data_IF_731187033394
#
_entry.id   IF_731187033394
#
_cell.length_a   1.000
_cell.length_b   1.000
_cell.length_c   1.000
_cell.angle_alpha   90.00
_cell.angle_beta   90.00
_cell.angle_gamma   90.00
#
_symmetry.space_group_name_H-M   'P 1'
#
loop_
_entity.id
_entity.type
_entity.pdbx_description
1 polymer ?
#
# COMPACT_ATOMS: atom_id res chain seq x y z
N UNK A 1 5.31 -9.95 4.80
CA UNK A 1 5.52 -10.39 3.30
C UNK A 1 6.83 -10.85 3.13
N UNK A 2 8.08 -10.46 3.61
CA UNK A 2 9.12 -10.86 3.72
C UNK A 2 9.93 -12.27 4.11
N UNK A 3 9.04 -12.23 5.54
CA UNK A 3 9.46 -13.58 5.84
C UNK A 3 8.40 -15.10 5.12
N UNK A 4 7.06 -14.40 4.50
CA UNK A 4 6.28 -15.63 3.66
C UNK A 4 7.32 -15.71 2.39
N UNK A 5 8.36 -14.95 1.61
CA UNK A 5 8.58 -15.07 0.21
C UNK A 5 10.39 -15.87 0.64
N UNK A 6 10.62 -15.64 2.22
CA UNK A 6 11.66 -16.36 2.39
C UNK A 6 11.29 -18.17 2.60
N UNK A 7 10.38 -18.24 3.34
CA UNK A 7 9.71 -19.64 3.80
C UNK A 7 9.33 -20.32 2.17
N UNK A 8 9.21 -19.01 1.33
CA UNK A 8 8.78 -19.73 0.01
C UNK A 8 9.85 -20.65 -0.84
N UNK A 9 10.72 -19.50 -0.36
CA UNK A 9 11.94 -19.72 -1.48
C UNK A 9 12.47 -20.79 -0.69
N UNK A 10 12.70 -21.38 0.59
CA UNK A 10 13.38 -22.11 1.28
C UNK A 10 12.68 -23.46 0.91
N UNK A 11 11.23 -23.69 0.61
CA UNK A 11 10.61 -24.41 0.57
C UNK A 11 10.60 -25.33 -1.32
N UNK A 12 10.39 -24.34 -2.13
CA UNK A 12 10.87 -24.35 -3.45
C UNK A 12 12.09 -24.80 -3.93
N UNK A 13 13.13 -24.33 -3.07
CA UNK A 13 14.58 -24.70 -3.00
C UNK A 13 14.76 -26.30 -2.66
N UNK A 14 14.19 -26.57 -1.85
CA UNK A 14 14.29 -28.16 -1.01
C UNK A 14 13.39 -29.17 -2.39
N UNK A 15 12.45 -28.75 -2.72
CA UNK A 15 11.55 -29.56 -3.30
C UNK A 15 12.58 -29.87 -4.83
N UNK A 16 13.13 -28.66 -5.28
CA UNK A 16 14.08 -28.63 -6.58
C UNK A 16 15.35 -29.36 -6.06
N UNK A 17 15.94 -29.51 -5.44
CA UNK A 17 16.76 -30.31 -4.53
C UNK A 17 16.16 -31.83 -4.55
N UNK A 18 15.00 -31.95 -4.41
CA UNK A 18 14.83 -33.33 -4.25
C UNK A 18 14.37 -33.62 -5.10
N UNK A 19 13.92 -33.39 -5.74
CA UNK A 19 13.41 -33.83 -7.32
C UNK A 19 14.93 -34.18 -8.28
N UNK A 20 16.30 -33.07 -8.20
CA UNK A 20 16.86 -32.64 -9.23
C UNK A 20 17.54 -34.20 -8.44
N UNK A 21 17.63 -34.50 -7.05
CA UNK A 21 18.49 -36.08 -6.13
C UNK A 21 17.53 -37.07 -7.18
N UNK A 22 16.44 -37.22 -7.28
CA UNK A 22 15.25 -38.20 -7.72
C UNK A 22 15.82 -38.52 -9.15
N UNK A 23 15.48 -37.15 -10.13
CA UNK A 23 16.23 -37.73 -11.20
C UNK A 23 17.45 -38.18 -11.75
N UNK A 24 18.67 -37.75 -10.87
CA UNK A 24 19.68 -38.37 -11.57
C UNK A 24 20.08 -39.72 -10.33
N UNK A 25 19.15 -39.71 -9.59
CA UNK A 25 19.26 -41.22 -9.11
C UNK A 25 18.66 -42.28 -9.81
N UNK A 26 17.58 -41.43 -11.02
CA UNK A 26 16.83 -42.54 -11.80
C UNK A 26 17.70 -42.75 -13.30
N UNK A 27 18.43 -42.00 -13.15
CA UNK A 27 19.71 -41.85 -14.53
C UNK A 27 20.47 -42.88 -14.32
N UNK A 28 21.31 -42.93 -12.88
CA UNK A 28 22.32 -43.80 -12.73
C UNK A 28 21.70 -45.14 -12.54
N UNK A 29 20.37 -45.41 -12.10
CA UNK A 29 19.94 -46.75 -11.91
C UNK A 29 20.03 -47.33 -13.77
N UNK A 30 19.10 -46.04 -14.51
CA UNK A 30 19.14 -46.77 -15.72
C UNK A 30 20.60 -47.19 -16.43
N UNK A 31 21.42 -46.23 -16.22
CA UNK A 31 22.62 -46.37 -16.40
C UNK A 31 23.50 -47.75 -15.94
N UNK A 32 23.23 -48.03 -14.80
CA UNK A 32 24.27 -49.09 -13.55
C UNK A 32 23.10 -50.28 -14.35
N UNK A 33 21.60 -50.02 -14.95
CA UNK A 33 20.97 -51.95 -14.79
C UNK A 33 21.52 -51.76 -16.80
N UNK A 34 21.82 -50.86 -17.71
CA UNK A 34 22.25 -51.08 -18.84
C UNK A 34 23.62 -51.98 -18.96
N UNK A 35 24.70 -51.47 -18.42
CA UNK A 35 25.93 -51.73 -17.95
C UNK A 35 25.98 -53.23 -16.93
N UNK A 36 24.69 -53.59 -16.49
CA UNK A 36 25.14 -54.79 -15.63
C UNK A 36 24.14 -55.99 -17.13
N UNK A 37 23.32 -55.07 -17.90
CA UNK A 37 22.51 -56.14 -19.00
C UNK A 37 23.74 -56.63 -20.22
N UNK A 38 24.16 -55.36 -20.15
CA UNK A 38 25.14 -55.16 -21.69
C UNK A 38 26.49 -56.60 -20.91
N UNK A 39 27.12 -56.29 -19.88
CA UNK A 39 28.19 -57.54 -19.36
C UNK A 39 27.37 -58.87 -19.77
N UNK A 40 25.78 -59.27 -18.99
CA UNK A 40 25.43 -60.49 -18.66
C UNK A 40 25.44 -61.11 -20.14
N UNK A 41 25.06 -60.31 -21.06
CA UNK A 41 24.62 -61.00 -22.98
C UNK A 41 25.31 -60.85 -23.82
N UNK A 42 26.66 -59.83 -23.23
CA UNK A 42 27.53 -59.90 -23.94
C UNK A 42 27.55 -58.98 -25.16
N UNK A 43 26.77 -58.10 -25.13
CA UNK A 43 26.20 -56.65 -25.68
C UNK A 43 27.40 -55.65 -25.48
N UNK A 44 27.38 -54.51 -26.77
CA UNK A 44 27.85 -53.28 -26.01
C UNK A 44 27.07 -52.37 -25.54
N UNK A 45 27.89 -51.78 -24.63
CA UNK A 45 27.30 -51.14 -23.84
C UNK A 45 27.43 -49.23 -24.63
N UNK A 46 25.90 -48.70 -24.92
CA UNK A 46 26.04 -47.38 -25.74
C UNK A 46 26.75 -46.26 -24.38
N UNK A 47 27.67 -46.07 -24.04
CA UNK A 47 28.15 -45.11 -23.51
C UNK A 47 27.93 -43.81 -24.10
N UNK A 48 27.67 -43.21 -25.40
CA UNK A 48 27.55 -41.80 -26.07
C UNK A 48 25.79 -41.50 -25.58
N UNK A 49 25.47 -42.38 -25.44
CA UNK A 49 23.81 -42.08 -25.02
C UNK A 49 23.53 -40.93 -23.34
N UNK A 50 24.63 -41.35 -22.73
CA UNK A 50 24.59 -40.94 -21.90
C UNK A 50 25.92 -39.69 -21.87
N UNK A 51 26.92 -39.97 -22.34
CA UNK A 51 27.67 -38.57 -22.63
C UNK A 51 27.18 -37.59 -22.84
N UNK A 52 26.45 -37.64 -23.95
CA UNK A 52 25.59 -36.71 -25.07
C UNK A 52 24.65 -35.17 -24.32
N UNK A 53 24.31 -35.94 -22.63
CA UNK A 53 23.46 -34.67 -22.31
C UNK A 53 23.93 -33.69 -22.22
N UNK A 54 23.34 -32.48 -21.82
CA UNK A 54 23.79 -31.09 -21.74
C UNK A 54 22.87 -30.98 -20.12
N UNK A 55 22.23 -31.64 -20.11
CA UNK A 55 21.29 -31.72 -18.27
C UNK A 55 22.03 -32.52 -17.18
N UNK A 56 23.16 -32.89 -17.10
CA UNK A 56 24.08 -33.48 -16.65
C UNK A 56 24.96 -33.94 -17.18
N UNK A 57 26.33 -34.38 -16.02
CA UNK A 57 27.60 -34.81 -16.61
C UNK A 57 27.63 -36.33 -16.01
N UNK A 58 28.56 -37.23 -16.50
CA UNK A 58 28.70 -38.53 -16.36
C UNK A 58 29.58 -38.87 -16.33
N UNK A 59 30.17 -39.47 -15.57
CA UNK A 59 31.27 -40.15 -15.62
C UNK A 59 31.74 -41.94 -14.67
N UNK A 60 32.44 -42.50 -14.93
CA UNK A 60 32.44 -43.97 -14.67
C UNK A 60 33.90 -44.36 -14.18
N UNK A 61 33.88 -44.91 -12.89
CA UNK A 61 35.09 -45.09 -11.86
C UNK A 61 35.23 -46.72 -12.12
N UNK A 62 36.20 -46.95 -12.37
CA UNK A 62 36.73 -48.55 -11.69
C UNK A 62 36.89 -48.98 -9.84
N UNK A 63 37.02 -49.99 -9.13
CA UNK A 63 37.01 -49.93 -7.77
C UNK A 63 38.71 -49.43 -7.38
N UNK A 64 39.36 -49.27 -8.32
CA UNK A 64 40.38 -48.21 -7.59
C UNK A 64 40.27 -46.55 -7.87
N UNK A 65 39.30 -46.12 -8.15
CA UNK A 65 38.47 -44.84 -8.15
C UNK A 65 39.01 -44.45 -9.51
N UNK A 66 39.95 -45.45 -10.53
CA UNK A 66 40.11 -44.16 -11.92
C UNK A 66 39.21 -44.57 -12.51
N UNK A 67 39.20 -43.25 -13.62
CA UNK A 67 38.04 -42.60 -14.43
C UNK A 67 38.40 -43.93 -15.50
N UNK A 68 37.34 -44.48 -16.04
CA UNK A 68 37.20 -45.48 -16.81
C UNK A 68 36.88 -44.67 -18.12
N UNK A 69 35.91 -43.92 -18.22
CA UNK A 69 35.36 -42.98 -19.24
C UNK A 69 34.31 -41.89 -18.84
N UNK A 70 34.20 -40.45 -19.62
CA UNK A 70 33.51 -39.70 -18.64
C UNK A 70 33.73 -38.42 -19.44
N UNK A 71 32.89 -37.24 -18.70
CA UNK A 71 32.52 -35.93 -19.08
C UNK A 71 33.09 -35.47 -18.12
N UNK A 72 33.27 -35.66 -16.81
CA UNK A 72 33.31 -35.24 -15.26
C UNK A 72 34.74 -35.60 -14.95
N UNK A 73 35.36 -34.64 -14.72
CA UNK A 73 36.81 -34.53 -14.25
C UNK A 73 37.48 -34.18 -12.83
N UNK A 74 36.21 -33.37 -12.08
CA UNK A 74 36.61 -33.38 -10.46
C UNK A 74 36.21 -34.15 -9.23
N UNK A 75 37.53 -33.76 -8.56
CA UNK A 75 37.57 -34.72 -7.69
C UNK A 75 36.56 -34.75 -6.35
N UNK A 76 36.14 -36.09 -6.59
CA UNK A 76 34.34 -36.44 -6.11
C UNK A 76 34.93 -37.50 -4.72
N UNK A 77 34.31 -37.51 -3.47
CA UNK A 77 34.11 -37.76 -2.56
C UNK A 77 33.55 -39.28 -2.56
N UNK A 78 33.97 -40.35 -2.65
CA UNK A 78 33.29 -42.02 -2.87
C UNK A 78 32.41 -42.22 -2.02
N UNK A 79 32.77 -41.72 -0.86
CA UNK A 79 32.27 -42.18 0.76
C UNK A 79 30.99 -41.74 0.92
N UNK A 80 30.37 -40.51 -0.06
CA UNK A 80 28.76 -40.00 0.27
C UNK A 80 27.99 -40.05 -1.17
N UNK A 81 26.75 -40.91 -0.52
CA UNK A 81 25.63 -41.04 -1.81
C UNK A 81 25.55 -39.77 -2.78
N UNK A 82 25.19 -38.55 -1.66
CA UNK A 82 24.85 -37.15 -2.48
C UNK A 82 25.66 -35.84 -2.04
N UNK A 83 26.23 -35.39 -2.72
CA UNK A 83 27.33 -34.49 -2.14
C UNK A 83 26.77 -33.22 -2.60
N UNK A 84 25.65 -32.01 -1.84
CA UNK A 84 25.45 -31.27 -1.88
C UNK A 84 26.30 -30.02 -2.08
N UNK A 85 26.08 -29.70 -3.62
CA UNK A 85 27.31 -27.70 -3.81
C UNK A 85 26.36 -26.95 -3.71
N UNK A 86 26.87 -25.42 -3.58
CA UNK A 86 26.20 -24.28 -3.62
C UNK A 86 24.55 -23.86 -4.32
N UNK A 87 25.39 -24.62 -5.79
CA UNK A 87 24.10 -24.89 -6.90
C UNK A 87 24.23 -26.13 -8.26
N UNK A 88 24.70 -27.33 -7.31
CA UNK A 88 25.02 -28.30 -8.50
C UNK A 88 24.66 -29.61 -6.68
N UNK A 89 24.49 -30.73 -7.79
CA UNK A 89 24.32 -32.04 -6.66
C UNK A 89 25.03 -33.11 -7.50
N UNK A 90 25.97 -33.88 -6.93
CA UNK A 90 26.38 -35.07 -7.45
C UNK A 90 26.28 -36.15 -6.65
N UNK A 91 25.82 -36.97 -7.65
CA UNK A 91 25.31 -38.49 -6.98
C UNK A 91 26.62 -39.67 -7.07
N UNK A 92 27.13 -40.25 -6.60
CA UNK A 92 27.79 -41.49 -6.62
C UNK A 92 27.16 -42.62 -6.53
N UNK A 93 27.09 -43.41 -7.67
CA UNK A 93 26.57 -44.56 -7.35
C UNK A 93 27.96 -46.09 -7.56
N UNK A 94 27.50 -47.16 -6.62
CA UNK A 94 27.83 -48.31 -6.63
C UNK A 94 27.49 -49.41 -6.74
N UNK A 95 25.90 -49.20 -7.66
CA UNK A 95 25.09 -50.25 -8.15
C UNK A 95 25.37 -51.24 -9.00
N UNK A 96 26.61 -50.74 -9.80
CA UNK A 96 27.02 -51.38 -11.06
C UNK A 96 28.02 -52.48 -10.52
N UNK A 97 28.30 -53.01 -9.41
CA UNK A 97 29.10 -54.14 -9.04
C UNK A 97 30.48 -54.30 -9.78
N UNK A 98 30.88 -54.00 -10.31
CA UNK A 98 32.23 -53.97 -11.24
C UNK A 98 31.66 -54.59 -12.48
N UNK A 99 30.65 -54.60 -12.78
CA UNK A 99 30.09 -55.19 -14.25
C UNK A 99 30.93 -54.12 -15.35
N UNK A 100 31.28 -55.18 -16.33
CA UNK A 100 32.19 -53.90 -17.19
C UNK A 100 34.00 -53.25 -17.31
N UNK A 101 34.17 -53.80 -15.77
CA UNK A 101 35.09 -52.92 -15.22
C UNK A 101 34.78 -51.79 -14.38
N UNK A 102 33.42 -51.42 -14.61
CA UNK A 102 32.80 -50.39 -13.50
C UNK A 102 32.34 -50.19 -12.39
N UNK A 103 32.78 -49.72 -11.47
CA UNK A 103 32.34 -49.93 -9.61
C UNK A 103 31.81 -48.80 -8.99
N UNK A 104 31.64 -47.66 -10.02
CA UNK A 104 31.20 -46.17 -9.67
C UNK A 104 30.32 -45.33 -10.88
N UNK A 105 29.42 -44.57 -10.54
CA UNK A 105 28.56 -43.92 -11.97
C UNK A 105 28.86 -42.84 -10.98
N UNK A 106 29.19 -41.99 -11.23
CA UNK A 106 29.11 -40.31 -10.85
C UNK A 106 28.12 -39.32 -11.99
N UNK A 107 27.51 -38.84 -11.09
CA UNK A 107 26.56 -37.94 -12.03
C UNK A 107 26.45 -36.69 -11.40
N UNK A 108 26.76 -35.97 -11.89
CA UNK A 108 26.54 -34.11 -11.38
C UNK A 108 25.20 -33.15 -12.23
N UNK A 109 24.73 -32.87 -11.94
CA UNK A 109 23.60 -32.05 -11.95
C UNK A 109 23.87 -30.76 -12.92
N UNK A 110 23.41 -30.09 -13.98
CA UNK A 110 23.84 -28.92 -14.01
C UNK A 110 22.22 -28.00 -14.43
N UNK A 111 21.25 -28.60 -13.77
CA UNK A 111 19.74 -27.91 -14.27
C UNK A 111 19.84 -27.44 -12.46
N UNK A 112 19.89 -27.36 -11.59
CA UNK A 112 19.69 -27.26 -10.47
C UNK A 112 19.72 -25.58 -10.51
N UNK A 113 21.12 -25.20 -11.15
CA UNK A 113 21.76 -23.65 -10.91
C UNK A 113 20.72 -22.75 -11.54
N UNK A 114 20.37 -22.75 -12.86
CA UNK A 114 19.65 -22.02 -13.26
C UNK A 114 17.98 -22.00 -13.00
N UNK A 115 17.38 -23.41 -12.23
CA UNK A 115 16.07 -23.17 -11.77
C UNK A 115 16.14 -22.41 -10.20
N UNK A 116 17.06 -22.39 -9.53
CA UNK A 116 17.51 -21.34 -8.79
C UNK A 116 17.27 -20.12 -8.98
N UNK A 117 18.17 -19.50 -9.77
CA UNK A 117 17.94 -18.26 -10.58
C UNK A 117 17.12 -17.79 -10.63
N UNK A 118 16.22 -18.88 -11.57
CA UNK A 118 14.72 -18.26 -12.63
C UNK A 118 13.56 -18.14 -11.05
N UNK A 119 13.99 -19.11 -9.88
CA UNK A 119 13.16 -18.95 -8.79
C UNK A 119 13.57 -17.51 -7.93
N UNK A 120 14.79 -17.35 -7.95
CA UNK A 120 14.92 -16.49 -7.28
C UNK A 120 14.46 -14.82 -8.00
N UNK A 121 14.90 -14.78 -9.66
CA UNK A 121 14.11 -13.70 -9.96
C UNK A 121 12.63 -13.42 -10.35
N UNK A 122 12.07 -14.39 -10.38
CA UNK A 122 10.21 -14.53 -10.10
C UNK A 122 9.75 -14.26 -8.78
N UNK A 123 10.66 -14.83 -7.76
CA UNK A 123 10.31 -13.66 -6.27
C UNK A 123 10.52 -12.30 -6.06
N UNK A 124 11.74 -11.75 -6.78
CA UNK A 124 11.86 -10.58 -6.98
C UNK A 124 10.87 -9.79 -8.13
N UNK A 125 10.44 -10.47 -9.01
CA UNK A 125 9.38 -9.61 -9.50
C UNK A 125 8.20 -9.54 -9.02
N UNK A 126 7.78 -10.66 -8.43
CA UNK A 126 6.23 -11.04 -7.47
C UNK A 126 6.57 -9.29 -6.66
N UNK A 127 7.51 -9.03 -5.73
CA UNK A 127 7.87 -8.41 -4.37
C UNK A 127 7.46 -7.07 -5.31
N UNK A 128 8.22 -6.53 -6.26
CA UNK A 128 7.93 -5.44 -7.06
C UNK A 128 6.74 -5.05 -7.85
N UNK A 129 6.17 -5.84 -7.98
CA UNK A 129 4.73 -5.83 -8.55
C UNK A 129 3.74 -5.64 -7.26
N UNK A 130 3.81 -6.31 -6.03
CA UNK A 130 2.95 -6.13 -4.71
C UNK A 130 3.51 -4.56 -4.20
N UNK A 131 4.44 -4.39 -4.75
CA UNK A 131 5.11 -2.72 -3.80
C UNK A 131 4.59 -2.13 -4.77
N UNK A 132 4.61 -2.42 -6.27
CA UNK A 132 4.00 -1.06 -6.98
C UNK A 132 2.30 -1.03 -6.83
N UNK A 133 1.67 -1.63 -6.54
CA UNK A 133 0.03 -1.88 -6.29
C UNK A 133 -0.12 -1.48 -4.70
N UNK A 134 0.44 -1.59 -3.72
CA UNK A 134 0.77 -0.91 -2.70
C UNK A 134 0.90 0.72 -2.67
N UNK A 135 1.88 0.90 -3.31
CA UNK A 135 2.28 2.69 -3.81
C UNK A 135 1.08 3.12 -4.45
N UNK A 136 0.38 2.35 -5.35
CA UNK A 136 -0.70 3.04 -5.97
C UNK A 136 -2.03 3.12 -5.07
N UNK A 137 -1.60 2.11 -4.39
CA UNK A 137 -3.13 2.34 -3.35
C UNK A 137 -3.19 3.51 -2.32
N UNK A 138 -1.59 3.60 -2.09
CA UNK A 138 -1.46 3.89 -0.70
C UNK A 138 -1.63 5.75 -1.33
N UNK A 139 -1.25 5.83 -2.15
CA UNK A 139 -0.94 7.72 -3.61
C UNK A 139 -2.63 8.20 -3.40
N UNK A 140 -3.53 6.98 -4.31
CA UNK A 140 -4.79 7.76 -4.11
C UNK A 140 -5.60 7.66 -2.57
N UNK A 141 -5.42 6.51 -1.74
CA UNK A 141 -5.54 6.64 0.12
C UNK A 141 -4.83 8.00 0.64
N UNK A 142 -4.38 8.79 0.30
CA UNK A 142 -3.54 9.82 0.45
C UNK A 142 -4.11 10.98 -0.09
N UNK A 143 -4.35 10.59 -1.61
CA UNK A 143 -4.80 11.95 -1.96
C UNK A 143 -6.71 12.43 -1.62
N UNK A 144 -7.27 11.06 -1.35
CA UNK A 144 -8.29 11.12 -0.81
C UNK A 144 -8.59 11.81 0.74
N UNK A 145 -7.47 11.26 1.22
CA UNK A 145 -7.89 11.89 2.73
C UNK A 145 -7.10 13.24 2.69
N UNK A 146 -6.32 13.51 2.40
CA UNK A 146 -5.21 14.76 2.46
C UNK A 146 -6.44 15.95 1.56
N UNK A 147 -6.85 15.87 0.66
CA UNK A 147 -7.57 16.75 -0.01
C UNK A 147 -9.03 17.01 0.77
N UNK A 148 -9.52 16.71 1.72
CA UNK A 148 -10.65 17.33 2.26
C UNK A 148 -10.17 17.91 3.44
N UNK A 149 -9.17 17.93 4.03
CA UNK A 149 -8.71 18.35 5.23
C UNK A 149 -7.70 19.74 4.58
N UNK A 150 -7.35 19.37 3.08
CA UNK A 150 -6.62 21.06 2.73
C UNK A 150 -7.81 21.57 2.43
N UNK A 151 -9.04 21.48 1.61
CA UNK A 151 -9.90 22.47 1.33
C UNK A 151 -10.94 22.68 2.51
N UNK A 152 -11.11 22.41 3.61
CA UNK A 152 -11.46 22.71 4.91
C UNK A 152 -10.34 23.64 5.41
N UNK A 153 -9.44 23.43 5.31
CA UNK A 153 -8.42 25.03 5.45
C UNK A 153 -8.31 25.86 5.30
N UNK A 154 -8.82 25.49 3.77
CA UNK A 154 -8.56 27.18 2.76
C UNK A 154 -9.73 27.66 3.25
N UNK A 155 -10.78 26.93 3.26
CA UNK A 155 -12.44 27.70 3.48
C UNK A 155 -12.13 28.06 5.10
N UNK A 156 -11.92 27.78 6.28
CA UNK A 156 -11.57 28.25 7.55
C UNK A 156 -10.25 29.26 7.15
N UNK A 157 -9.38 29.34 6.40
CA UNK A 157 -8.53 30.49 6.39
C UNK A 157 -9.17 31.83 5.47
N UNK A 158 -10.16 31.06 4.36
CA UNK A 158 -11.06 32.23 3.91
C UNK A 158 -11.91 32.78 5.19
N UNK A 159 -12.87 32.31 5.56
CA UNK A 159 -13.82 32.59 6.33
C UNK A 159 -12.86 33.75 7.94
N UNK A 160 -12.11 32.86 8.29
CA UNK A 160 -10.92 34.10 8.99
C UNK A 160 -10.75 35.72 8.55
N UNK A 161 -10.25 35.35 7.56
CA UNK A 161 -10.17 36.31 6.54
C UNK A 161 -11.14 37.35 6.14
N UNK A 162 -12.61 36.99 5.51
CA UNK A 162 -13.34 37.70 5.60
C UNK A 162 -14.18 38.09 7.09
N UNK A 163 -14.35 37.31 8.29
CA UNK A 163 -14.79 37.83 9.25
C UNK A 163 -13.62 38.72 10.25
N UNK A 164 -12.60 38.85 9.77
CA UNK A 164 -11.24 39.86 10.30
C UNK A 164 -12.21 40.92 9.71
N UNK A 165 -12.06 41.26 8.25
CA UNK A 165 -11.99 42.32 7.46
C UNK A 165 -13.94 42.77 8.24
N UNK A 166 -14.97 42.06 8.26
CA UNK A 166 -16.16 42.47 8.66
C UNK A 166 -16.02 43.35 10.04
N UNK A 167 -15.10 42.67 10.96
CA UNK A 167 -15.30 43.00 12.46
C UNK A 167 -14.38 44.53 12.07
N UNK A 168 -13.14 44.48 11.45
CA UNK A 168 -12.36 45.61 11.51
C UNK A 168 -13.46 47.20 10.98
N UNK A 169 -14.35 47.28 10.39
CA UNK A 169 -15.15 48.14 10.15
C UNK A 169 -16.03 48.69 11.41
N UNK A 170 -16.65 47.89 11.56
CA UNK A 170 -17.23 48.55 13.28
C UNK A 170 -16.67 48.56 14.49
N UNK A 171 -15.25 47.98 14.50
CA UNK A 171 -14.92 48.56 15.70
C UNK A 171 -13.82 49.82 15.13
N UNK A 172 -13.45 50.11 13.77
CA UNK A 172 -12.79 51.04 13.59
C UNK A 172 -13.63 52.40 13.46
N UNK A 173 -15.21 52.05 13.59
CA UNK A 173 -16.59 52.91 13.75
C UNK A 173 -16.22 53.42 15.29
N UNK A 174 -16.39 52.55 16.33
CA UNK A 174 -16.34 52.33 17.45
C UNK A 174 -15.16 53.50 17.85
N UNK A 175 -14.55 53.27 17.58
CA UNK A 175 -13.25 53.96 17.91
C UNK A 175 -12.99 55.32 17.42
N UNK A 176 -13.42 55.53 16.27
CA UNK A 176 -13.13 57.09 15.86
C UNK A 176 -14.02 57.94 16.64
N UNK A 177 -15.55 57.26 16.61
CA UNK A 177 -16.74 57.60 17.37
C UNK A 177 -16.40 57.88 19.28
N UNK A 178 -15.78 57.33 19.50
CA UNK A 178 -15.27 57.31 21.28
C UNK A 178 -13.91 57.85 21.34
N UNK A 179 -13.31 58.91 20.36
CA UNK A 179 -12.00 59.23 20.24
C UNK A 179 -12.70 61.06 20.76
N UNK A 180 -13.59 61.67 20.88
CA UNK A 180 -14.31 62.85 21.65
C UNK A 180 -14.30 62.46 22.74
N UNK A 181 -14.03 63.71 23.43
CA UNK A 181 -14.45 63.66 25.32
C UNK A 181 -15.92 63.56 25.37
N UNK A 182 -16.79 64.87 24.35
CA UNK A 182 -17.51 64.92 24.68
C UNK A 182 -18.84 64.20 22.99
N UNK A 183 -19.04 63.00 22.64
CA UNK A 183 -19.86 62.31 22.07
C UNK A 183 -20.85 63.02 22.11
N UNK A 184 -21.24 63.52 20.38
CA UNK A 184 -22.88 63.96 19.84
C UNK A 184 -23.48 62.62 20.07
N UNK A 185 -25.19 62.59 20.17
CA UNK A 185 -25.50 62.11 19.90
C UNK A 185 -25.95 61.22 18.82
N UNK A 186 -25.80 61.36 17.60
CA UNK A 186 -25.16 60.66 16.57
C UNK A 186 -24.21 59.85 16.67
N UNK A 187 -22.78 60.15 17.32
CA UNK A 187 -21.52 59.72 17.60
C UNK A 187 -22.12 58.47 18.65
N UNK A 188 -22.88 58.68 19.58
CA UNK A 188 -23.58 57.48 20.25
C UNK A 188 -24.06 56.56 19.66
N UNK A 189 -25.12 56.56 19.04
CA UNK A 189 -25.66 55.87 17.89
C UNK A 189 -25.34 55.36 17.31
N UNK A 190 -24.07 55.79 16.62
CA UNK A 190 -23.09 55.04 15.56
C UNK A 190 -22.22 53.94 16.40
N UNK A 191 -22.17 54.28 17.56
CA UNK A 191 -21.07 53.27 18.69
C UNK A 191 -22.27 52.02 18.68
N UNK A 192 -23.63 52.89 19.15
CA UNK A 192 -24.83 51.27 19.59
C UNK A 192 -24.60 50.42 18.40
N UNK A 193 -25.07 51.21 17.31
CA UNK A 193 -25.06 49.95 16.19
C UNK A 193 -23.85 49.54 15.47
N UNK A 194 -22.64 50.08 15.77
CA UNK A 194 -21.13 49.43 15.90
C UNK A 194 -20.78 48.24 16.59
N UNK A 195 -21.38 48.18 17.89
CA UNK A 195 -21.41 47.19 18.90
C UNK A 195 -22.55 46.22 18.72
N UNK A 196 -23.52 46.43 18.30
CA UNK A 196 -24.57 45.65 18.14
C UNK A 196 -24.34 44.95 16.88
N UNK A 197 -23.37 45.03 15.29
CA UNK A 197 -22.87 44.34 14.46
C UNK A 197 -21.74 43.65 14.99
N UNK A 198 -20.71 44.05 15.95
CA UNK A 198 -20.17 43.04 16.52
C UNK A 198 -20.43 42.01 16.78
N UNK A 199 -21.66 42.15 18.05
CA UNK A 199 -22.33 41.07 18.64
C UNK A 199 -22.91 39.94 17.50
N UNK A 200 -23.56 40.32 17.12
CA UNK A 200 -24.06 39.57 15.43
C UNK A 200 -23.44 38.73 14.96
N UNK A 201 -22.17 39.33 14.55
CA UNK A 201 -20.71 38.13 14.06
C UNK A 201 -20.28 37.53 15.11
N UNK A 202 -19.83 37.95 16.22
CA UNK A 202 -19.49 36.98 17.63
C UNK A 202 -20.75 35.71 17.37
N UNK A 203 -21.86 35.92 17.50
CA UNK A 203 -22.73 34.89 17.24
C UNK A 203 -22.96 34.02 16.31
N UNK A 204 -22.78 34.61 14.94
CA UNK A 204 -22.42 34.02 13.96
C UNK A 204 -21.46 32.84 13.97
N UNK A 205 -19.92 33.32 14.16
CA UNK A 205 -19.25 32.88 14.55
C UNK A 205 -19.52 31.90 15.79
N UNK A 206 -19.86 31.92 16.70
CA UNK A 206 -20.34 31.06 17.95
C UNK A 206 -21.07 29.70 17.40
N UNK A 207 -22.07 30.16 16.80
CA UNK A 207 -22.82 29.14 15.97
C UNK A 207 -22.21 28.40 15.21
N UNK A 208 -21.29 28.81 14.54
CA UNK A 208 -20.56 27.98 13.42
C UNK A 208 -19.46 27.36 14.41
N UNK A 209 -19.08 27.22 15.05
CA UNK A 209 -17.78 26.72 15.75
C UNK A 209 -18.14 25.81 16.76
N UNK A 210 -19.46 26.37 17.47
CA UNK A 210 -19.64 25.70 18.72
C UNK A 210 -20.71 24.68 18.25
N UNK A 211 -21.64 24.89 17.31
CA UNK A 211 -22.60 24.04 16.91
C UNK A 211 -22.09 22.53 16.05
N UNK A 212 -21.31 22.36 15.87
CA UNK A 212 -20.78 20.81 15.67
C UNK A 212 -20.72 19.81 16.74
N UNK A 213 -21.02 20.02 17.93
CA UNK A 213 -21.34 18.78 18.77
C UNK A 213 -22.92 18.74 18.82
N UNK A 214 -23.52 17.78 18.84
CA UNK A 214 -24.62 17.18 18.54
C UNK A 214 -25.80 17.95 19.84
N UNK A 215 -25.88 19.03 19.41
CA UNK A 215 -27.33 19.54 19.91
C UNK A 215 -28.55 19.36 19.67
N UNK A 216 -28.91 18.66 21.03
CA UNK A 216 -30.66 18.46 21.00
C UNK A 216 -31.04 19.79 20.32
N UNK A 217 -31.73 19.48 19.27
CA UNK A 217 -32.61 20.64 18.35
C UNK A 217 -33.87 20.53 18.85
N UNK A 218 -33.57 22.04 19.37
CA UNK A 218 -35.17 22.28 19.82
C UNK A 218 -36.19 22.76 19.04
N UNK A 219 -36.62 21.87 18.35
CA UNK A 219 -37.69 21.82 17.64
C UNK A 219 -39.21 22.41 18.20
N UNK A 220 -39.40 23.91 17.81
CA UNK A 220 -40.37 23.96 18.34
C UNK A 220 -41.75 24.69 16.92
N UNK A 221 -42.49 24.94 17.01
CA UNK A 221 -43.76 25.28 16.19
C UNK A 221 -43.48 26.93 16.43
N UNK A 222 -42.69 27.75 14.67
CA UNK A 222 -42.98 29.01 15.96
C UNK A 222 -43.75 29.36 14.01
N UNK A 223 -44.03 30.77 15.17
CA UNK A 223 -45.05 32.07 13.84
C UNK A 223 -43.71 32.75 12.85
N UNK A 224 -43.75 32.04 11.52
CA UNK A 224 -42.61 32.77 10.85
C UNK A 224 -42.60 34.25 10.49
N UNK A 225 -43.76 34.90 10.94
CA UNK A 225 -44.23 36.44 10.79
C UNK A 225 -43.63 36.88 11.62
N UNK A 226 -43.81 36.70 13.35
CA UNK A 226 -43.33 37.27 14.64
C UNK A 226 -42.28 37.62 14.29
N UNK A 227 -41.15 36.31 14.16
CA UNK A 227 -39.71 36.66 13.83
C UNK A 227 -39.64 37.50 12.79
N UNK A 228 -40.27 38.00 11.68
CA UNK A 228 -40.07 38.31 10.56
C UNK A 228 -40.01 39.85 11.14
N UNK A 229 -41.43 40.15 11.79
CA UNK A 229 -41.45 41.67 12.67
C UNK A 229 -40.76 41.99 13.38
N UNK A 230 -40.30 41.08 14.21
CA UNK A 230 -38.74 41.20 15.06
C UNK A 230 -38.25 42.04 14.47
N UNK A 231 -37.88 41.51 13.39
CA UNK A 231 -36.54 41.40 12.37
C UNK A 231 -36.55 42.89 11.80
N UNK A 232 -37.72 43.33 11.42
CA UNK A 232 -38.43 44.57 10.36
C UNK A 232 -38.17 45.68 11.21
N UNK A 233 -38.72 45.89 12.76
CA UNK A 233 -38.39 46.77 13.34
C UNK A 233 -36.88 47.54 13.40
N UNK A 234 -35.95 46.61 13.11
CA UNK A 234 -34.59 46.73 13.07
C UNK A 234 -34.16 47.48 11.61
N UNK A 235 -34.62 46.36 10.79
CA UNK A 235 -34.34 46.55 8.97
C UNK A 235 -34.92 48.39 9.00
N UNK A 236 -36.23 48.67 9.03
CA UNK A 236 -37.07 50.05 9.15
C UNK A 236 -36.30 51.06 9.79
N UNK A 237 -35.77 51.13 10.90
CA UNK A 237 -34.61 52.12 11.50
C UNK A 237 -33.52 52.37 10.60
N UNK A 238 -33.21 50.83 9.12
CA UNK A 238 -32.03 51.59 8.85
C UNK A 238 -32.39 51.84 7.57
N UNK A 239 -33.69 51.28 6.73
CA UNK A 239 -33.97 52.12 5.86
C UNK A 239 -34.35 53.21 5.45
N UNK A 240 -35.25 53.52 7.14
CA UNK A 240 -35.42 54.84 7.10
C UNK A 240 -34.46 56.30 6.72
N UNK A 241 -33.42 56.30 6.87
CA UNK A 241 -31.55 56.55 7.20
C UNK A 241 -31.21 56.77 5.92
N UNK A 242 -32.06 55.77 5.04
CA UNK A 242 -31.66 55.82 3.46
C UNK A 242 -32.58 55.76 2.67
N UNK A 243 -33.78 56.30 2.98
CA UNK A 243 -35.04 56.64 2.18
C UNK A 243 -35.48 55.55 1.25
N UNK A 244 -35.17 54.11 1.94
CA UNK A 244 -35.84 53.17 1.40
C UNK A 244 -37.02 52.70 1.93
N UNK A 245 -38.29 52.74 1.29
CA UNK A 245 -39.42 52.54 1.46
C UNK A 245 -39.88 49.98 1.86
N UNK A 246 -39.62 50.03 2.73
CA UNK A 246 -40.08 48.56 2.83
C UNK A 246 -41.70 48.30 2.84
N UNK A 247 -41.96 47.56 1.66
CA UNK A 247 -43.77 47.06 2.05
C UNK A 247 -43.56 45.64 2.31
N UNK A 248 -44.04 45.43 3.17
CA UNK A 248 -44.66 44.27 3.53
C UNK A 248 -46.42 43.31 3.23
N UNK A 249 -45.75 42.46 3.30
CA UNK A 249 -47.22 41.44 2.91
C UNK A 249 -47.00 39.95 3.31
N UNK A 250 -47.33 39.90 4.44
CA UNK A 250 -47.08 38.80 5.12
C UNK A 250 -47.94 38.10 5.82
N UNK A 251 -48.42 36.72 5.62
CA UNK A 251 -49.59 36.01 6.41
C UNK A 251 -49.08 34.89 7.57
N UNK A 252 -50.09 34.47 8.68
CA UNK A 252 -49.31 33.63 9.63
C UNK A 252 -48.85 32.79 9.02
N UNK A 253 -47.98 31.74 9.25
CA UNK A 253 -46.98 30.87 8.87
C UNK A 253 -46.42 29.67 9.78
N UNK A 254 -47.19 28.95 10.31
CA UNK A 254 -46.52 28.24 11.16
C UNK A 254 -45.27 27.23 11.09
N UNK A 255 -43.99 26.99 11.35
CA UNK A 255 -43.09 25.83 10.87
C UNK A 255 -42.37 25.40 12.23
N UNK A 256 -42.55 24.03 11.97
CA UNK A 256 -41.39 23.40 12.68
C UNK A 256 -39.77 23.72 12.49
N UNK A 257 -39.12 24.51 13.61
CA UNK A 257 -37.64 25.01 13.04
C UNK A 257 -37.01 24.65 14.47
N UNK A 258 -35.77 24.51 14.57
CA UNK A 258 -34.96 24.86 15.44
C UNK A 258 -34.88 25.90 15.90
N UNK A 259 -35.30 26.26 17.41
CA UNK A 259 -35.48 27.60 17.57
C UNK A 259 -33.74 28.42 17.76
N UNK A 260 -32.93 27.83 18.30
CA UNK A 260 -31.66 28.26 18.13
C UNK A 260 -30.93 28.64 16.94
#
# INVERSE_FOLDING_TARGET
>A
MVLIGILYYQNEKTMYVDLVKSNIQNIASKASNEIIVSHMMGSNFNKEKYLSSNEYKISFYDKNKNLVFGNFLESVDFGQKFIIEKNSIILVDSSTVGHLGIDYIVLKDRSLENKIDDLEILIVLIFLIIYFFIAIIGFYLAKLFLKPIKDERIKLNNFIKDTTHELNTPISAILMSAENKNPSEKQIERIKISAKRVSEIYSDLTYLFLENKETIKNIQEINLKEIIDEQMEYLELIASKKKIIINKNIEDFFYKIDKD
#
